data_IF_158369262751
#
_entry.id   IF_158369262751
#
_cell.length_a   1.000
_cell.length_b   1.000
_cell.length_c   1.000
_cell.angle_alpha   90.00
_cell.angle_beta   90.00
_cell.angle_gamma   90.00
#
_symmetry.space_group_name_H-M   'P 1'
#
loop_
_entity.id
_entity.type
_entity.pdbx_description
1 polymer ?
#
# COMPACT_ATOMS: atom_id res chain seq x y z
N UNK A 1 23.88 -16.00 18.15
CA UNK A 1 22.84 -16.78 18.93
C UNK A 1 22.50 -15.97 20.53
N UNK A 2 23.60 -15.84 20.93
CA UNK A 2 23.55 -14.81 22.27
C UNK A 2 22.93 -13.76 22.62
N UNK A 3 22.89 -12.78 21.67
CA UNK A 3 22.46 -11.48 21.49
C UNK A 3 21.02 -11.73 21.25
N UNK A 4 20.42 -13.00 20.17
CA UNK A 4 18.72 -13.19 19.80
C UNK A 4 18.40 -13.85 21.30
N UNK A 5 19.05 -14.70 21.85
CA UNK A 5 18.34 -15.22 23.44
C UNK A 5 17.83 -13.88 24.25
N UNK A 6 18.70 -13.14 24.20
CA UNK A 6 18.66 -11.93 25.37
C UNK A 6 17.62 -10.69 24.98
N UNK A 7 17.71 -11.10 23.18
CA UNK A 7 16.54 -10.17 23.48
C UNK A 7 15.33 -10.53 23.23
N UNK A 8 15.39 -12.17 22.65
CA UNK A 8 13.97 -12.29 22.96
C UNK A 8 13.50 -13.28 24.56
N UNK A 9 14.40 -13.35 25.40
CA UNK A 9 14.51 -12.97 26.66
C UNK A 9 13.81 -11.51 27.66
N UNK A 10 13.98 -10.64 27.06
CA UNK A 10 13.47 -9.32 27.36
C UNK A 10 12.37 -9.12 26.75
N UNK A 11 11.96 -9.83 25.61
CA UNK A 11 10.97 -9.78 25.12
C UNK A 11 9.60 -10.38 26.21
N UNK A 12 10.54 -11.82 26.37
CA UNK A 12 9.25 -12.43 27.16
C UNK A 12 9.11 -12.14 28.66
N UNK A 13 10.49 -10.84 29.21
CA UNK A 13 10.24 -10.47 30.54
C UNK A 13 9.29 -8.85 30.42
N UNK A 14 9.20 -8.50 29.57
CA UNK A 14 8.48 -7.79 29.00
C UNK A 14 7.09 -7.93 28.70
N UNK A 15 6.59 -8.80 28.26
CA UNK A 15 5.25 -9.63 28.06
C UNK A 15 4.72 -10.36 29.14
N UNK A 16 5.67 -10.64 30.38
CA UNK A 16 5.35 -11.36 31.34
C UNK A 16 4.09 -10.05 32.42
N UNK A 17 4.81 -8.71 32.57
CA UNK A 17 4.47 -7.81 33.19
C UNK A 17 3.06 -6.94 32.39
N UNK A 18 2.44 -7.68 31.36
CA UNK A 18 1.04 -6.98 30.27
C UNK A 18 0.08 -8.01 30.93
N UNK A 19 0.19 -9.06 31.38
CA UNK A 19 -0.81 -9.51 31.87
C UNK A 19 -1.55 -8.97 32.49
N UNK A 20 -1.53 -8.65 33.44
CA UNK A 20 -2.44 -7.39 34.30
C UNK A 20 -3.08 -6.15 33.62
N UNK A 21 -3.12 -5.91 32.11
CA UNK A 21 -4.03 -4.37 31.95
C UNK A 21 -4.73 -5.39 31.10
N UNK A 22 -6.30 -4.27 30.83
CA UNK A 22 -6.55 -4.64 30.55
C UNK A 22 -6.66 -4.49 28.50
N UNK A 23 -6.92 -5.85 27.87
CA UNK A 23 -6.42 -5.61 26.16
C UNK A 23 -7.67 -5.99 25.72
N UNK A 24 -7.41 -4.20 24.93
CA UNK A 24 -9.07 -4.02 23.89
C UNK A 24 -8.79 -4.80 22.59
N UNK A 25 -10.05 -6.02 22.57
CA UNK A 25 -9.40 -6.40 21.52
C UNK A 25 -10.76 -5.82 19.92
N UNK A 26 -10.38 -5.66 18.95
CA UNK A 26 -11.14 -5.55 18.12
C UNK A 26 -10.95 -6.07 16.93
N UNK A 27 -12.48 -6.78 16.26
CA UNK A 27 -12.46 -7.14 14.73
C UNK A 27 -13.15 -6.55 13.72
N UNK A 28 -12.62 -6.66 12.53
CA UNK A 28 -12.56 -5.79 12.00
C UNK A 28 -12.78 -6.47 10.04
N UNK A 29 -13.65 -6.15 9.57
CA UNK A 29 -13.90 -6.67 8.14
C UNK A 29 -14.10 -5.49 7.09
N UNK A 30 -13.39 -5.52 6.27
CA UNK A 30 -13.07 -4.50 4.72
C UNK A 30 -13.34 -4.76 4.00
N UNK A 31 -14.32 -4.88 3.07
CA UNK A 31 -14.93 -5.31 1.59
C UNK A 31 -13.90 -3.84 0.75
N UNK A 32 -12.95 -4.23 0.34
CA UNK A 32 -12.32 -3.03 -1.12
C UNK A 32 -12.92 -3.47 -2.56
N UNK A 33 -13.30 -2.28 -3.24
CA UNK A 33 -13.74 -2.45 -4.78
C UNK A 33 -12.66 -1.85 -5.36
N UNK A 34 -12.94 -1.61 -6.32
CA UNK A 34 -11.73 -0.66 -7.05
C UNK A 34 -12.64 -0.89 -9.14
N UNK A 35 -13.14 -0.10 -9.47
CA UNK A 35 -13.07 -0.04 -10.81
C UNK A 35 -12.22 0.97 -11.32
N UNK A 36 -11.55 0.20 -12.95
CA UNK A 36 -10.31 1.30 -13.36
C UNK A 36 -11.47 1.58 -14.80
N UNK A 37 -11.34 2.71 -15.12
CA UNK A 37 -11.60 3.35 -16.51
C UNK A 37 -10.40 2.99 -17.57
N UNK A 38 -10.62 2.57 -18.53
CA UNK A 38 -9.52 2.42 -19.74
C UNK A 38 -8.59 4.09 -20.12
N UNK A 39 -7.35 3.59 -19.91
CA UNK A 39 -6.39 4.57 -20.50
C UNK A 39 -5.19 4.34 -21.14
N UNK A 40 -5.35 4.26 -22.25
CA UNK A 40 -4.29 4.13 -23.57
C UNK A 40 -2.98 4.84 -23.08
N UNK A 41 -1.57 3.80 -23.71
CA UNK A 41 -0.75 4.76 -23.36
C UNK A 41 -0.48 5.76 -24.41
N UNK A 42 -0.15 6.65 -24.40
CA UNK A 42 0.25 7.61 -25.12
C UNK A 42 1.60 8.08 -25.21
N UNK A 43 2.48 7.85 -26.01
CA UNK A 43 4.17 8.03 -26.32
C UNK A 43 4.05 9.65 -26.53
N UNK A 44 5.45 10.54 -25.84
CA UNK A 44 5.23 11.68 -25.43
C UNK A 44 6.55 11.51 -24.91
N UNK A 45 6.73 13.18 -23.55
CA UNK A 45 7.36 13.69 -22.91
C UNK A 45 6.20 14.00 -21.55
N UNK A 46 6.38 14.29 -20.65
CA UNK A 46 5.37 14.45 -20.07
C UNK A 46 4.37 15.25 -19.75
N UNK A 47 3.20 14.32 -19.70
CA UNK A 47 1.73 14.59 -20.19
C UNK A 47 0.42 14.32 -19.57
N UNK A 48 -0.67 14.40 -19.53
CA UNK A 48 -1.93 14.01 -18.93
C UNK A 48 -2.48 12.47 -20.21
N UNK A 49 -2.58 11.35 -20.04
CA UNK A 49 -3.46 10.32 -20.86
C UNK A 49 -5.00 10.80 -20.79
N UNK A 50 -5.47 10.68 -22.00
CA UNK A 50 -6.73 10.87 -22.22
C UNK A 50 -7.70 9.24 -21.94
N UNK A 51 -9.09 9.58 -21.47
CA UNK A 51 -10.08 7.98 -20.96
C UNK A 51 -10.17 7.65 -22.31
N UNK A 52 -9.76 6.42 -22.57
CA UNK A 52 -10.01 5.55 -24.03
C UNK A 52 -11.48 5.25 -24.03
N UNK A 53 -11.90 4.51 -23.02
CA UNK A 53 -13.13 3.81 -22.73
C UNK A 53 -13.58 3.76 -21.40
N UNK A 54 -14.69 3.08 -21.21
CA UNK A 54 -15.44 3.20 -19.95
C UNK A 54 -14.87 2.57 -18.85
N UNK A 55 -14.42 0.91 -19.38
CA UNK A 55 -13.91 -0.26 -18.60
C UNK A 55 -12.36 -0.70 -19.00
N UNK A 56 -11.32 -0.94 -18.31
CA UNK A 56 -10.70 -1.93 -18.39
C UNK A 56 -10.20 -2.99 -17.27
N UNK A 57 -10.83 -2.87 -16.16
CA UNK A 57 -11.02 -3.85 -15.19
C UNK A 57 -11.85 -3.48 -14.04
N UNK A 58 -11.60 -4.44 -13.24
CA UNK A 58 -12.32 -4.77 -11.73
C UNK A 58 -11.57 -5.18 -11.04
N UNK A 59 -11.44 -5.03 -9.37
CA UNK A 59 -10.50 -5.58 -8.48
C UNK A 59 -11.50 -5.51 -7.16
N UNK A 60 -11.48 -6.88 -6.83
CA UNK A 60 -12.27 -7.01 -5.20
C UNK A 60 -11.37 -7.57 -4.56
N UNK A 61 -11.33 -7.30 -2.93
CA UNK A 61 -10.56 -8.06 -1.80
C UNK A 61 -11.61 -8.23 -0.21
N UNK A 62 -11.41 -8.94 0.21
CA UNK A 62 -12.13 -9.07 1.57
C UNK A 62 -10.57 -9.16 2.71
N UNK A 63 -10.89 -8.27 3.82
CA UNK A 63 -9.60 -8.21 4.84
C UNK A 63 -10.16 -8.94 6.12
N UNK A 64 -10.01 -9.71 6.79
CA UNK A 64 -10.43 -10.14 8.12
C UNK A 64 -9.21 -9.97 8.93
N UNK A 65 -9.62 -8.84 10.24
CA UNK A 65 -8.42 -8.65 10.90
C UNK A 65 -9.00 -8.50 12.56
N UNK A 66 -8.01 -9.24 13.22
CA UNK A 66 -8.18 -8.81 14.77
C UNK A 66 -7.27 -8.52 15.30
N UNK A 67 -7.43 -7.10 16.05
CA UNK A 67 -6.49 -6.21 17.07
C UNK A 67 -6.48 -6.50 18.15
N UNK A 68 -5.17 -6.51 18.74
CA UNK A 68 -4.94 -6.63 20.09
C UNK A 68 -4.35 -5.16 20.28
N UNK A 69 -5.26 -4.55 21.31
CA UNK A 69 -4.17 -3.41 21.75
C UNK A 69 -4.07 -3.56 23.35
N UNK A 70 -2.79 -3.28 23.56
CA UNK A 70 -2.29 -3.24 25.02
C UNK A 70 -1.74 -1.94 25.11
N UNK A 71 -2.55 -1.47 26.21
CA UNK A 71 -1.73 0.52 27.27
C UNK A 71 -0.56 -0.06 27.82
N UNK A 72 0.43 0.70 27.24
CA UNK A 72 1.67 0.64 27.47
C UNK A 72 1.72 2.13 27.96
N UNK A 73 1.81 2.64 29.41
CA UNK A 73 2.03 4.07 29.40
C UNK A 73 3.61 4.22 29.93
N UNK A 74 3.86 5.26 29.08
CA UNK A 74 5.43 5.50 29.11
C UNK A 74 5.60 6.83 30.41
N UNK A 75 4.48 7.00 31.07
CA UNK A 75 4.39 8.17 31.92
C UNK A 75 3.24 8.26 32.14
N UNK A 76 3.10 9.46 33.60
CA UNK A 76 1.34 10.40 33.96
C UNK A 76 1.52 11.24 32.72
N UNK A 77 2.45 11.87 32.33
CA UNK A 77 2.20 12.99 31.60
C UNK A 77 0.88 12.25 30.56
N UNK A 78 -0.16 13.33 30.12
CA UNK A 78 -1.26 13.24 28.94
C UNK A 78 -0.56 13.00 27.42
N UNK A 79 0.46 13.14 27.73
CA UNK A 79 1.04 12.44 26.13
C UNK A 79 1.63 10.62 26.40
N UNK A 80 2.13 11.05 27.18
CA UNK A 80 2.65 9.49 27.19
C UNK A 80 1.59 8.40 28.50
N UNK A 81 0.71 8.84 29.08
CA UNK A 81 -0.27 7.80 29.44
C UNK A 81 -0.85 7.61 28.31
N UNK A 82 -1.48 7.27 27.17
CA UNK A 82 -2.06 7.51 26.24
C UNK A 82 -1.14 5.93 25.31
N UNK A 83 0.30 5.63 25.51
CA UNK A 83 1.04 5.11 24.90
C UNK A 83 0.67 3.47 24.85
N UNK A 84 0.80 2.91 23.89
CA UNK A 84 0.59 1.74 23.57
C UNK A 84 0.91 0.91 22.27
N UNK A 85 1.29 -0.62 22.25
CA UNK A 85 1.76 -1.46 21.63
C UNK A 85 0.34 -2.17 20.92
N UNK A 86 -0.21 -2.00 19.72
CA UNK A 86 -0.99 -2.48 19.03
C UNK A 86 -0.56 -3.97 17.96
N UNK A 87 -1.16 -5.40 18.23
CA UNK A 87 -0.30 -6.35 17.59
C UNK A 87 -2.01 -6.80 16.42
N UNK A 88 -1.29 -6.66 15.15
CA UNK A 88 -2.72 -6.81 14.60
C UNK A 88 -2.50 -7.99 13.33
N UNK A 89 -3.40 -9.07 13.28
CA UNK A 89 -3.91 -10.04 12.55
C UNK A 89 -4.58 -10.08 11.44
N UNK A 90 -4.23 -10.06 10.07
CA UNK A 90 -4.80 -9.97 9.00
C UNK A 90 -4.47 -10.86 8.12
N UNK A 91 -6.25 -11.39 7.67
CA UNK A 91 -6.49 -12.23 6.55
C UNK A 91 -6.79 -11.64 5.12
N UNK A 92 -6.32 -11.35 4.41
CA UNK A 92 -6.46 -10.62 2.72
C UNK A 92 -7.18 -11.93 2.17
N UNK A 93 -8.24 -11.89 1.53
CA UNK A 93 -8.74 -12.83 0.34
C UNK A 93 -9.46 -11.81 -1.03
N UNK A 94 -8.63 -12.23 -1.67
CA UNK A 94 -9.07 -11.88 -3.39
C UNK A 94 -9.47 -13.41 -4.43
N UNK A 95 -10.16 -12.87 -5.33
CA UNK A 95 -10.96 -13.98 -6.63
C UNK A 95 -9.26 -14.53 -6.83
N UNK A 96 -8.20 -14.13 -6.71
CA UNK A 96 -7.24 -14.77 -7.35
C UNK A 96 -5.57 -15.22 -6.30
N UNK A 97 -6.23 -14.64 -4.73
CA UNK A 97 -5.14 -14.43 -4.00
C UNK A 97 -5.26 -14.54 -2.51
N UNK A 98 -4.42 -15.49 -1.69
CA UNK A 98 -5.03 -15.24 -0.36
C UNK A 98 -3.33 -14.84 0.50
N UNK A 99 -3.99 -13.48 1.32
CA UNK A 99 -2.84 -13.09 2.28
C UNK A 99 -2.70 -12.62 3.05
N UNK A 100 -2.07 -13.91 4.40
CA UNK A 100 -2.05 -13.60 5.73
C UNK A 100 -1.06 -12.29 5.70
N UNK A 101 -0.71 -11.46 6.91
CA UNK A 101 -0.46 -10.49 7.55
C UNK A 101 -0.03 -10.21 8.85
N UNK A 102 0.85 -9.87 9.67
CA UNK A 102 1.15 -9.58 11.12
C UNK A 102 1.48 -7.71 10.86
N UNK A 103 0.99 -7.49 11.96
CA UNK A 103 1.52 -6.26 12.43
C UNK A 103 1.57 -5.87 13.78
N UNK A 104 2.51 -4.86 13.88
CA UNK A 104 2.82 -4.85 15.49
C UNK A 104 2.91 -3.50 15.03
N UNK A 105 2.57 -2.58 16.08
CA UNK A 105 2.36 -1.05 16.17
C UNK A 105 2.60 -0.44 17.14
N UNK A 106 3.57 0.42 17.60
CA UNK A 106 4.02 0.92 18.93
C UNK A 106 3.72 2.33 18.69
N UNK A 107 2.82 3.20 19.41
CA UNK A 107 2.33 4.46 19.32
C UNK A 107 2.64 5.13 21.09
N UNK A 108 4.21 6.09 20.89
CA UNK A 108 4.79 6.57 22.12
C UNK A 108 3.94 7.80 22.49
N UNK A 109 3.61 8.24 21.36
CA UNK A 109 3.11 9.31 21.49
C UNK A 109 1.49 9.51 20.88
N UNK A 110 0.63 10.57 21.02
CA UNK A 110 -0.66 10.42 20.19
C UNK A 110 -0.57 10.82 18.69
N UNK A 111 0.35 11.44 18.45
CA UNK A 111 1.16 11.59 16.84
C UNK A 111 2.09 11.28 16.10
N UNK A 112 2.45 10.14 16.51
CA UNK A 112 3.46 9.19 16.30
C UNK A 112 3.76 7.68 16.65
N UNK A 113 3.49 7.13 15.46
CA UNK A 113 2.85 5.73 15.62
C UNK A 113 4.30 4.99 14.49
N UNK A 114 5.09 4.15 15.03
CA UNK A 114 5.92 3.15 14.83
C UNK A 114 5.21 1.92 14.10
N UNK A 115 5.37 1.54 13.27
CA UNK A 115 4.97 -0.17 12.51
C UNK A 115 6.03 -0.72 12.05
N UNK A 116 5.92 -2.25 12.08
CA UNK A 116 6.53 -3.01 11.35
C UNK A 116 5.49 -4.34 11.02
N UNK A 117 5.29 -5.05 10.09
CA UNK A 117 4.98 -6.12 9.69
C UNK A 117 5.50 -7.35 8.25
N UNK A 118 5.00 -7.82 8.38
CA UNK A 118 4.99 -9.19 7.67
C UNK A 118 4.41 -9.70 7.01
N UNK A 119 3.47 -9.39 5.63
CA UNK A 119 2.85 -9.99 4.65
C UNK A 119 3.51 -11.57 3.87
N UNK A 120 2.69 -12.32 3.93
CA UNK A 120 2.63 -13.64 2.58
C UNK A 120 1.93 -13.67 2.11
N UNK A 121 1.48 -13.99 1.16
CA UNK A 121 0.71 -14.45 0.12
C UNK A 121 0.97 -15.66 -1.18
N UNK A 122 -0.23 -16.09 -1.52
CA UNK A 122 0.26 -16.91 -2.84
C UNK A 122 -1.06 -16.24 -3.56
N UNK A 123 -0.96 -16.72 -4.91
CA UNK A 123 -2.27 -16.84 -5.56
C UNK A 123 -2.35 -18.35 -6.96
N UNK A 124 -3.58 -17.80 -7.74
CA UNK A 124 -4.43 -18.87 -8.51
C UNK A 124 -4.80 -18.25 -9.77
N UNK A 125 -5.34 -18.79 -10.36
CA UNK A 125 -5.74 -18.41 -11.90
C UNK A 125 -7.37 -18.51 -11.51
N UNK A 126 -8.07 -17.57 -11.39
CA UNK A 126 -9.70 -17.66 -11.71
C UNK A 126 -10.59 -16.89 -13.01
N UNK A 127 -11.34 -17.49 -14.08
CA UNK A 127 -12.09 -16.53 -14.57
C UNK A 127 -10.97 -16.24 -15.64
N UNK A 128 -10.43 -16.70 -16.05
CA UNK A 128 -9.40 -15.72 -17.37
C UNK A 128 -8.26 -14.57 -16.29
N UNK A 129 -8.50 -14.37 -15.18
CA UNK A 129 -7.60 -13.12 -14.02
C UNK A 129 -6.32 -14.45 -13.10
N UNK A 130 -5.69 -13.49 -13.19
CA UNK A 130 -4.25 -14.38 -12.73
C UNK A 130 -3.78 -13.89 -11.88
N UNK A 131 -3.49 -14.43 -10.44
CA UNK A 131 -2.84 -14.22 -9.12
C UNK A 131 -1.58 -13.44 -9.37
N UNK A 132 -0.58 -14.28 -10.61
CA UNK A 132 0.72 -14.22 -10.48
C UNK A 132 1.29 -14.29 -11.65
N UNK A 133 2.05 -13.84 -12.37
CA UNK A 133 2.79 -13.77 -13.41
C UNK A 133 3.88 -13.17 -13.65
N UNK A 134 4.89 -13.09 -14.49
CA UNK A 134 6.38 -12.55 -14.50
C UNK A 134 6.55 -12.39 -16.08
N UNK A 135 6.86 -11.16 -16.31
CA UNK A 135 6.74 -10.73 -17.77
C UNK A 135 8.04 -10.78 -18.38
N UNK A 136 7.39 -11.19 -19.50
CA UNK A 136 8.25 -11.57 -20.26
C UNK A 136 9.49 -10.81 -21.52
N UNK A 137 9.48 -9.87 -21.28
CA UNK A 137 10.14 -8.71 -22.17
C UNK A 137 9.02 -8.29 -23.46
N UNK A 138 8.06 -8.63 -23.73
CA UNK A 138 7.69 -8.34 -25.28
C UNK A 138 6.27 -8.05 -24.77
N UNK A 139 5.47 -6.97 -24.14
CA UNK A 139 4.32 -6.50 -23.50
C UNK A 139 3.55 -7.93 -23.22
N UNK A 140 4.07 -8.94 -22.79
CA UNK A 140 3.41 -9.94 -22.24
C UNK A 140 3.81 -10.57 -20.91
N UNK A 141 2.65 -10.81 -20.06
CA UNK A 141 3.00 -11.76 -18.74
C UNK A 141 2.64 -13.01 -18.65
N UNK A 142 3.57 -13.91 -18.78
CA UNK A 142 3.70 -15.45 -18.48
C UNK A 142 2.94 -15.84 -17.07
N UNK A 143 1.64 -16.24 -17.26
CA UNK A 143 0.81 -16.78 -16.04
C UNK A 143 1.74 -17.84 -15.41
N UNK A 144 1.93 -17.52 -13.83
CA UNK A 144 2.81 -18.87 -12.96
C UNK A 144 1.32 -19.38 -12.67
N UNK A 145 2.24 -20.70 -12.45
CA UNK A 145 1.18 -22.03 -12.19
C UNK A 145 0.66 -21.89 -10.27
N UNK A 146 -0.70 -22.14 -10.26
CA UNK A 146 -1.41 -21.80 -9.13
C UNK A 146 -0.78 -22.69 -7.82
N UNK A 147 -0.53 -22.08 -6.99
CA UNK A 147 -0.10 -21.90 -5.39
C UNK A 147 1.86 -22.44 -5.78
N UNK A 148 2.51 -21.92 -6.81
CA UNK A 148 3.54 -22.56 -6.42
C UNK A 148 4.84 -21.39 -6.58
N UNK A 149 4.13 -20.11 -6.37
CA UNK A 149 5.09 -18.88 -5.89
C UNK A 149 4.37 -18.04 -4.66
N UNK A 150 5.08 -17.69 -4.04
CA UNK A 150 5.03 -16.86 -3.03
C UNK A 150 5.58 -15.38 -2.77
N UNK A 151 4.46 -14.74 -2.82
CA UNK A 151 4.73 -13.05 -2.18
C UNK A 151 5.05 -13.04 -1.03
N UNK A 152 5.94 -11.96 -0.84
CA UNK A 152 6.74 -11.92 0.59
C UNK A 152 6.44 -10.14 0.60
N UNK A 153 6.43 -9.27 1.78
CA UNK A 153 6.55 -8.13 1.68
C UNK A 153 6.78 -8.00 3.51
N UNK A 154 7.72 -7.45 3.75
CA UNK A 154 8.79 -6.77 5.39
C UNK A 154 8.29 -5.60 5.11
N UNK A 155 8.40 -5.30 6.32
CA UNK A 155 8.41 -3.57 6.30
C UNK A 155 8.76 -3.03 7.60
N UNK A 156 9.23 -1.46 7.68
CA UNK A 156 9.23 -0.46 8.75
C UNK A 156 8.21 0.39 8.45
N UNK A 157 7.94 1.24 8.74
CA UNK A 157 7.05 2.28 8.86
C UNK A 157 6.72 3.42 10.39
N UNK A 158 7.18 4.73 9.61
CA UNK A 158 6.78 5.70 10.75
C UNK A 158 5.56 6.52 10.37
N UNK A 159 4.72 6.76 11.02
CA UNK A 159 3.38 7.58 10.45
C UNK A 159 3.66 8.89 11.91
N UNK A 160 3.43 9.97 10.92
CA UNK A 160 3.24 11.32 11.65
C UNK A 160 1.92 11.53 11.53
N UNK A 161 0.82 11.86 12.62
CA UNK A 161 -0.33 12.37 12.58
C UNK A 161 -0.50 13.40 13.88
N UNK A 162 -1.54 14.29 12.91
CA UNK A 162 -1.95 15.85 13.54
C UNK A 162 -3.68 16.37 13.21
N UNK A 163 -4.20 16.34 14.25
CA UNK A 163 -5.59 16.35 14.24
C UNK A 163 -5.46 17.99 15.08
N UNK A 164 -6.27 19.37 14.24
CA UNK A 164 -6.47 20.45 14.77
C UNK A 164 -7.45 20.55 16.43
N UNK A 165 -8.15 19.75 15.90
CA UNK A 165 -9.31 19.07 17.71
C UNK A 165 -8.55 19.09 18.54
N UNK A 166 -7.14 18.68 18.90
CA UNK A 166 -6.52 18.61 19.75
C UNK A 166 -5.54 19.56 20.56
N UNK A 167 -5.95 20.90 19.64
CA UNK A 167 -6.28 22.94 20.09
C UNK A 167 -7.55 23.38 20.25
N UNK A 168 -7.89 23.34 19.50
CA UNK A 168 -9.16 23.69 19.02
C UNK A 168 -10.58 22.96 19.64
N UNK A 169 -11.21 23.57 20.28
CA UNK A 169 -12.93 22.98 20.76
C UNK A 169 -13.55 22.86 19.97
N UNK A 170 -14.35 22.32 19.54
CA UNK A 170 -15.69 21.94 18.63
C UNK A 170 -16.06 20.94 17.39
N UNK A 171 -16.79 20.59 16.89
CA UNK A 171 -16.81 19.24 16.33
C UNK A 171 -16.52 20.12 15.05
N UNK A 172 -16.37 21.03 14.14
CA UNK A 172 -15.53 21.83 12.92
C UNK A 172 -14.57 21.90 13.25
N UNK A 173 -14.00 21.72 14.25
CA UNK A 173 -12.20 21.97 13.96
C UNK A 173 -11.30 21.14 13.61
N UNK A 174 -11.56 19.77 13.39
CA UNK A 174 -10.83 19.31 12.94
C UNK A 174 -10.11 18.96 11.75
N UNK A 175 -9.35 19.48 11.06
CA UNK A 175 -8.32 19.69 9.96
C UNK A 175 -7.20 18.67 10.67
N UNK A 176 -7.28 17.58 9.91
CA UNK A 176 -6.16 16.26 9.98
C UNK A 176 -5.17 16.03 8.84
N UNK A 177 -3.88 16.15 9.05
CA UNK A 177 -2.79 15.62 8.49
C UNK A 177 -2.09 14.47 9.29
N UNK A 178 -1.88 13.62 8.18
CA UNK A 178 -0.97 12.43 7.95
C UNK A 178 0.10 11.99 7.36
N UNK A 179 1.27 11.83 7.46
CA UNK A 179 2.40 11.76 6.88
C UNK A 179 2.89 10.35 7.29
N UNK A 180 3.26 9.01 6.37
CA UNK A 180 3.87 8.22 6.40
C UNK A 180 4.72 7.55 5.65
N UNK A 181 5.96 7.26 6.18
CA UNK A 181 7.11 6.61 5.41
C UNK A 181 7.10 4.84 5.90
N UNK A 182 7.28 4.46 4.77
CA UNK A 182 7.23 2.84 5.12
C UNK A 182 8.60 2.70 3.95
N UNK A 183 9.36 1.96 4.97
CA UNK A 183 10.75 0.94 4.11
C UNK A 183 10.01 -0.39 3.59
N UNK A 184 10.14 -1.11 2.71
CA UNK A 184 9.70 -2.02 2.51
C UNK A 184 10.50 -3.18 1.68
N UNK A 185 11.05 -4.29 1.69
CA UNK A 185 10.95 -5.25 1.06
C UNK A 185 9.99 -6.04 0.13
N UNK A 186 9.85 -6.49 -0.82
CA UNK A 186 9.15 -7.76 -1.55
C UNK A 186 9.62 -8.42 -2.80
N UNK A 187 9.08 -9.50 -2.55
CA UNK A 187 9.36 -10.41 -3.48
C UNK A 187 8.70 -11.32 -3.58
N UNK A 188 8.99 -11.81 -4.82
CA UNK A 188 7.81 -13.28 -5.40
C UNK A 188 9.14 -14.45 -5.29
N UNK A 189 8.83 -15.22 -4.81
CA UNK A 189 9.73 -16.29 -5.08
C UNK A 189 9.78 -16.89 -6.13
N UNK A 190 10.95 -17.74 -6.93
CA UNK A 190 10.64 -18.53 -8.11
C UNK A 190 11.27 -17.39 -9.14
N UNK A 191 11.41 -16.29 -8.76
CA UNK A 191 11.40 -14.92 -9.64
C UNK A 191 13.30 -14.70 -9.44
N UNK A 192 13.82 -14.59 -10.51
CA UNK A 192 15.38 -14.28 -10.46
C UNK A 192 15.21 -12.72 -9.92
N UNK A 193 16.38 -12.45 -9.70
CA UNK A 193 17.05 -10.72 -9.36
C UNK A 193 16.60 -10.21 -10.26
N UNK A 194 16.30 -9.01 -11.09
CA UNK A 194 16.12 -8.61 -12.18
C UNK A 194 15.07 -8.54 -13.14
N UNK A 195 14.06 -9.26 -12.88
CA UNK A 195 12.81 -10.11 -13.23
C UNK A 195 11.82 -9.15 -13.19
N UNK A 196 10.97 -8.81 -13.87
CA UNK A 196 9.23 -7.65 -13.34
C UNK A 196 8.41 -8.79 -12.91
N UNK A 197 7.95 -9.13 -12.05
CA UNK A 197 6.78 -9.68 -12.06
C UNK A 197 5.21 -9.16 -11.60
N UNK A 198 4.53 -9.84 -12.09
CA UNK A 198 2.77 -9.15 -11.20
C UNK A 198 2.32 -10.10 -9.98
N UNK A 199 1.83 -9.25 -9.26
CA UNK A 199 0.83 -9.56 -8.12
C UNK A 199 -0.34 -8.88 -8.09
N UNK A 200 -1.44 -9.99 -8.55
CA UNK A 200 -2.70 -9.34 -8.75
C UNK A 200 -3.22 -8.41 -9.75
N UNK A 201 -3.24 -7.05 -9.25
CA UNK A 201 -3.71 -6.15 -10.23
C UNK A 201 -1.97 -5.33 -10.68
N UNK A 202 -1.33 -5.58 -9.74
CA UNK A 202 0.26 -4.77 -9.46
C UNK A 202 1.10 -4.90 -9.96
N UNK A 203 1.25 -4.89 -11.55
CA UNK A 203 2.58 -5.01 -12.52
C UNK A 203 3.43 -4.42 -12.35
N UNK A 204 4.57 -4.52 -12.74
CA UNK A 204 5.80 -3.77 -12.84
C UNK A 204 6.98 -3.49 -11.62
N UNK A 205 6.64 -5.06 -11.04
CA UNK A 205 7.23 -4.80 -9.84
C UNK A 205 8.73 -5.94 -9.98
N UNK A 206 9.77 -5.56 -9.31
CA UNK A 206 10.93 -6.21 -9.20
C UNK A 206 11.15 -7.06 -8.08
N UNK A 207 11.80 -7.86 -7.40
CA UNK A 207 12.23 -8.20 -6.00
C UNK A 207 13.33 -6.78 -5.33
N UNK A 208 13.17 -6.76 -4.29
CA UNK A 208 14.01 -5.24 -3.65
C UNK A 208 13.31 -4.58 -3.20
N UNK A 209 13.91 -3.54 -2.67
CA UNK A 209 13.81 -2.81 -1.53
C UNK A 209 13.37 -1.69 -1.88
N UNK A 210 11.96 -1.49 -1.76
CA UNK A 210 11.51 0.01 -2.02
C UNK A 210 10.86 1.05 -0.72
N UNK A 211 10.50 2.12 -1.74
CA UNK A 211 9.79 2.85 -0.14
C UNK A 211 8.65 3.38 -0.82
N UNK A 212 7.55 3.43 0.22
CA UNK A 212 5.84 3.97 0.00
C UNK A 212 6.06 5.75 1.44
N UNK A 213 5.15 6.25 0.50
CA UNK A 213 5.50 7.31 1.22
C UNK A 213 4.02 8.14 1.19
N UNK A 214 3.25 8.17 2.25
CA UNK A 214 2.08 9.28 2.24
C UNK A 214 1.63 10.35 2.83
N UNK A 215 0.83 11.24 2.03
CA UNK A 215 0.10 12.11 3.13
C UNK A 215 -1.24 12.62 2.41
N UNK A 216 -1.89 12.71 3.89
CA UNK A 216 -3.17 12.86 3.46
C UNK A 216 -3.54 13.93 4.33
N UNK A 217 -4.39 14.87 4.08
CA UNK A 217 -4.69 15.79 4.29
C UNK A 217 -6.14 16.00 4.10
N UNK A 218 -7.18 15.85 5.19
CA UNK A 218 -8.62 15.71 5.58
C UNK A 218 -8.96 16.55 6.31
N UNK A 219 -10.57 16.82 6.48
CA UNK A 219 -11.59 17.59 7.41
C UNK A 219 -12.48 17.14 7.51
N UNK A 220 -12.53 16.21 8.82
CA UNK A 220 -13.77 15.87 9.49
C UNK A 220 -14.75 16.65 10.12
N UNK A 221 -15.64 15.76 9.80
CA UNK A 221 -17.05 16.59 10.65
C UNK A 221 -17.82 16.06 10.64
N UNK A 222 -18.91 16.48 11.62
CA UNK A 222 -20.13 15.83 12.20
C UNK A 222 -21.37 14.93 11.59
N UNK A 223 -21.19 14.92 10.36
CA UNK A 223 -21.92 14.66 9.32
C UNK A 223 -22.05 12.94 9.26
N UNK A 224 -22.85 12.33 8.22
CA UNK A 224 -22.46 10.67 7.31
C UNK A 224 -21.55 11.02 6.39
N UNK A 225 -21.48 12.45 6.00
CA UNK A 225 -19.82 12.27 5.29
C UNK A 225 -19.05 13.02 6.15
N UNK A 226 -18.48 11.94 7.16
CA UNK A 226 -17.82 12.13 7.89
C UNK A 226 -16.51 12.96 7.54
N UNK A 227 -15.76 12.94 6.56
CA UNK A 227 -14.42 13.28 6.28
C UNK A 227 -14.22 13.44 4.37
N UNK A 228 -13.94 14.87 4.18
CA UNK A 228 -13.19 14.89 3.03
C UNK A 228 -11.68 14.99 2.92
N UNK A 229 -11.28 15.14 1.96
CA UNK A 229 -9.55 15.22 1.88
C UNK A 229 -9.13 14.79 0.42
N UNK A 230 -7.29 15.06 0.38
CA UNK A 230 -6.65 14.84 -0.56
C UNK A 230 -5.63 13.40 -0.06
N UNK A 231 -5.06 12.71 -0.77
CA UNK A 231 -4.34 11.47 -0.36
C UNK A 231 -3.39 11.80 -1.38
N UNK A 232 -1.96 11.44 -1.18
CA UNK A 232 -1.02 12.01 -2.14
C UNK A 232 -0.15 10.94 -2.03
N UNK A 233 0.65 9.99 -2.54
CA UNK A 233 1.48 8.81 -2.70
C UNK A 233 2.44 8.58 -3.71
N UNK A 234 3.76 8.20 -2.85
CA UNK A 234 4.64 8.23 -3.51
C UNK A 234 5.53 6.78 -4.01
N UNK A 235 5.40 5.92 -4.95
CA UNK A 235 6.40 4.69 -4.15
C UNK A 235 7.59 3.99 -5.52
N UNK A 236 8.27 3.65 -5.20
CA UNK A 236 9.35 2.94 -5.85
C UNK A 236 10.28 2.33 -5.18
N UNK A 237 11.54 1.78 -6.13
CA UNK A 237 12.38 1.23 -5.46
C UNK A 237 13.70 2.29 -5.54
N UNK A 238 14.65 1.96 -4.20
CA UNK A 238 15.26 2.63 -3.54
C UNK A 238 16.52 2.16 -4.75
N UNK A 239 16.45 1.44 -5.39
CA UNK A 239 17.39 1.14 -6.39
C UNK A 239 17.06 0.63 -7.94
N UNK A 240 17.91 1.76 -9.02
CA UNK A 240 17.19 0.87 -10.54
C UNK A 240 17.93 -0.08 -10.72
N UNK A 241 18.46 -0.99 -10.20
CA UNK A 241 19.61 -2.19 -10.32
C UNK A 241 18.56 -3.42 -10.13
N UNK A 242 17.29 -2.94 -9.13
CA UNK A 242 16.60 -3.52 -9.25
C UNK A 242 16.09 -4.68 -10.25
N UNK A 243 15.93 -3.83 -11.11
CA UNK A 243 15.47 -4.34 -12.83
C UNK A 243 16.57 -4.31 -13.46
N UNK A 244 16.51 -5.79 -14.27
CA UNK A 244 17.54 -5.84 -15.47
C UNK A 244 17.37 -4.78 -16.23
N UNK A 245 18.12 -4.19 -16.62
CA UNK A 245 18.45 -3.09 -17.53
C UNK A 245 18.97 -3.58 -18.63
N UNK A 246 19.76 -4.37 -18.54
CA UNK A 246 20.63 -5.35 -20.08
C UNK A 246 19.46 -5.71 -21.25
N UNK A 247 18.56 -5.76 -20.07
CA UNK A 247 16.83 -6.84 -20.44
C UNK A 247 15.79 -5.89 -20.93
N UNK A 248 15.35 -5.04 -19.81
CA UNK A 248 14.50 -3.76 -20.10
C UNK A 248 15.06 -2.44 -20.86
N UNK A 249 16.28 -2.11 -20.87
CA UNK A 249 16.67 -1.19 -21.47
C UNK A 249 16.50 0.26 -21.07
N UNK A 250 16.30 1.37 -21.32
CA UNK A 250 16.18 2.89 -21.45
C UNK A 250 14.62 2.71 -20.48
N UNK A 251 14.35 1.92 -19.73
CA UNK A 251 13.27 1.74 -18.74
C UNK A 251 12.85 2.56 -17.56
N UNK A 252 14.63 3.34 -17.36
CA UNK A 252 14.42 3.92 -15.82
C UNK A 252 13.71 3.33 -14.78
N UNK A 253 14.76 2.35 -14.17
CA UNK A 253 14.30 1.73 -12.80
C UNK A 253 13.97 2.51 -11.41
N UNK A 254 14.70 3.68 -11.94
CA UNK A 254 14.18 4.55 -10.78
C UNK A 254 13.21 5.27 -10.49
N UNK A 255 12.31 4.88 -11.42
CA UNK A 255 10.99 5.95 -11.63
C UNK A 255 10.27 5.58 -10.36
N UNK A 256 9.58 6.75 -9.73
CA UNK A 256 8.68 6.33 -8.53
C UNK A 256 7.55 7.09 -8.98
N UNK A 257 6.36 6.13 -8.96
CA UNK A 257 5.01 6.54 -9.10
C UNK A 257 4.27 7.15 -8.29
N UNK A 258 3.85 8.36 -9.07
CA UNK A 258 3.07 9.11 -7.82
C UNK A 258 1.67 9.15 -8.03
N UNK A 259 1.27 9.44 -6.78
CA UNK A 259 -0.93 9.15 -7.17
C UNK A 259 -1.25 10.46 -6.36
N UNK A 260 -2.43 10.68 -6.41
CA UNK A 260 -2.90 11.96 -5.78
C UNK A 260 -4.59 11.33 -5.95
N UNK A 261 -5.10 11.28 -4.80
CA UNK A 261 -6.51 10.53 -4.86
C UNK A 261 -7.79 11.77 -3.81
N UNK A 262 -8.27 12.36 -4.10
CA UNK A 262 -9.51 12.99 -3.47
C UNK A 262 -10.42 11.91 -3.16
N UNK A 263 -10.46 12.24 -1.57
CA UNK A 263 -11.31 11.09 -0.98
C UNK A 263 -12.40 11.38 -0.27
N UNK A 264 -13.09 10.47 -0.28
CA UNK A 264 -14.53 11.39 1.10
C UNK A 264 -14.83 9.61 1.77
N UNK A 265 -15.05 9.76 2.81
CA UNK A 265 -15.46 8.98 3.86
C UNK A 265 -16.66 9.31 4.81
N UNK A 266 -17.73 8.08 4.33
CA UNK A 266 -19.13 8.41 5.47
C UNK A 266 -19.16 7.14 6.46
N UNK A 267 -19.77 7.99 7.43
CA UNK A 267 -20.00 6.76 8.88
C UNK A 267 -21.58 6.68 8.74
N UNK A 268 -21.67 5.36 9.19
CA UNK A 268 -23.21 4.97 9.13
C UNK A 268 -23.60 3.93 10.31
N UNK A 269 -23.61 5.08 11.52
CA UNK A 269 -23.39 4.60 12.55
C UNK A 269 -22.23 4.65 13.08
N UNK A 270 -21.92 3.46 14.39
CA UNK A 270 -20.61 3.34 14.75
C UNK A 270 -19.19 2.53 14.74
N UNK A 271 -20.24 1.50 13.71
CA UNK A 271 -19.74 0.69 13.17
C UNK A 271 -19.24 0.53 11.34
N UNK A 272 -19.68 1.04 11.01
CA UNK A 272 -19.73 1.16 9.95
C UNK A 272 -19.62 1.97 8.82
N UNK A 273 -18.22 2.29 7.90
CA UNK A 273 -17.51 3.49 7.55
C UNK A 273 -17.68 2.67 5.90
N UNK A 274 -17.38 3.72 4.48
CA UNK A 274 -17.51 3.92 3.60
C UNK A 274 -16.52 5.05 2.78
N UNK A 275 -15.16 4.54 2.47
CA UNK A 275 -14.68 5.64 2.09
C UNK A 275 -14.41 5.51 0.28
N UNK A 276 -14.62 5.93 -0.28
CA UNK A 276 -14.49 6.69 -2.15
C UNK A 276 -13.30 7.48 -2.33
N UNK A 277 -12.36 6.90 -3.34
CA UNK A 277 -11.47 7.51 -3.62
C UNK A 277 -11.49 7.66 -5.27
N UNK A 278 -10.89 8.75 -5.83
CA UNK A 278 -10.45 9.16 -7.17
C UNK A 278 -9.17 9.21 -7.44
N UNK A 279 -8.65 7.80 -8.00
CA UNK A 279 -7.09 7.65 -8.16
C UNK A 279 -6.60 8.25 -9.36
N UNK A 280 -6.16 9.37 -9.62
CA UNK A 280 -5.27 9.96 -10.17
C UNK A 280 -3.51 9.68 -9.94
N UNK A 281 -3.19 8.58 -10.92
CA UNK A 281 -1.76 8.01 -10.94
C UNK A 281 -0.64 8.44 -12.36
N UNK A 282 0.40 8.17 -11.96
CA UNK A 282 1.21 8.04 -13.10
C UNK A 282 2.45 7.14 -13.17
N UNK A 283 2.51 6.90 -14.74
CA UNK A 283 3.49 5.93 -15.30
C UNK A 283 4.62 6.55 -15.85
N UNK A 284 5.42 5.53 -16.47
CA UNK A 284 6.55 5.65 -17.09
C UNK A 284 6.04 6.53 -18.75
N UNK A 285 6.20 7.31 -19.34
CA UNK A 285 5.87 7.95 -20.51
C UNK A 285 7.27 7.71 -21.31
N UNK A 286 7.08 7.53 -22.53
CA UNK A 286 8.32 7.17 -23.51
C UNK A 286 8.34 7.83 -25.06
N UNK A 287 9.16 7.99 -25.22
CA UNK A 287 8.98 8.64 -27.21
C UNK A 287 9.80 7.34 -27.84
N UNK A 288 9.44 7.00 -28.87
CA UNK A 288 9.80 6.49 -30.05
C UNK A 288 11.09 7.08 -30.65
N UNK A 289 12.33 6.44 -30.49
CA UNK A 289 13.37 6.59 -31.28
C UNK A 289 14.11 5.71 -32.47
N UNK A 290 14.22 6.49 -33.80
CA UNK A 290 14.43 5.68 -34.63
C UNK A 290 16.00 6.77 -35.33
N UNK A 291 16.85 5.67 -35.30
CA UNK A 291 17.86 6.05 -36.16
C UNK A 291 18.17 5.47 -37.22
N UNK A 292 19.42 6.03 -38.36
CA UNK A 292 19.14 5.44 -39.90
C UNK A 292 20.26 4.05 -39.67
N UNK A 293 21.19 4.08 -38.49
CA UNK A 293 21.39 3.00 -38.00
C UNK A 293 20.52 1.71 -37.19
N UNK A 294 19.72 1.87 -36.56
CA UNK A 294 18.23 1.36 -36.35
C UNK A 294 17.53 0.51 -37.45
N UNK A 295 17.85 -1.07 -37.19
CA UNK A 295 16.71 -1.55 -38.08
C UNK A 295 15.46 -1.15 -37.62
N UNK A 296 14.79 -1.41 -36.33
CA UNK A 296 13.50 -0.55 -35.61
C UNK A 296 13.59 -0.08 -34.82
N UNK A 297 12.67 0.99 -34.60
CA UNK A 297 12.15 1.67 -33.58
C UNK A 297 12.17 1.36 -32.61
N UNK A 298 12.80 2.22 -31.23
CA UNK A 298 13.21 1.61 -29.69
C UNK A 298 12.27 2.86 -28.79
N UNK A 299 11.37 2.68 -27.71
CA UNK A 299 11.08 3.13 -26.88
C UNK A 299 12.16 3.76 -26.06
N UNK A 300 12.40 5.14 -25.61
CA UNK A 300 13.18 5.55 -24.40
C UNK A 300 12.60 6.59 -23.56
N UNK A 301 12.61 6.41 -22.00
CA UNK A 301 11.69 6.80 -20.99
C UNK A 301 12.09 8.48 -21.43
N UNK A 302 11.07 9.00 -21.52
CA UNK A 302 11.09 10.60 -21.76
C UNK A 302 10.45 11.51 -20.81
N UNK A 303 9.49 10.85 -19.52
CA UNK A 303 8.89 11.48 -18.60
C UNK A 303 7.95 11.02 -17.82
N UNK A 304 7.17 11.91 -17.36
CA UNK A 304 5.72 11.34 -16.74
C UNK A 304 4.30 11.16 -17.40
N UNK A 305 3.80 10.18 -17.48
CA UNK A 305 2.63 10.09 -18.04
C UNK A 305 1.44 10.22 -17.11
N UNK A 306 0.40 11.05 -17.14
CA UNK A 306 -0.39 11.07 -15.58
C UNK A 306 -1.58 10.54 -16.59
N UNK A 307 -2.59 10.02 -15.48
CA UNK A 307 -4.16 9.32 -15.59
C UNK A 307 -4.74 9.33 -15.00
N UNK A 308 -5.98 9.23 -15.22
CA UNK A 308 -7.08 8.46 -14.14
C UNK A 308 -7.28 7.60 -14.14
N UNK A 309 -6.69 6.79 -12.86
CA UNK A 309 -6.27 5.40 -12.70
C UNK A 309 -7.53 4.75 -11.95
N UNK A 310 -8.42 5.10 -10.84
CA UNK A 310 -9.41 4.16 -10.52
C UNK A 310 -10.18 5.04 -9.54
N UNK A 311 -11.42 4.62 -9.48
CA UNK A 311 -12.42 5.10 -8.54
C UNK A 311 -12.06 3.69 -7.29
N UNK A 312 -11.96 4.24 -6.55
CA UNK A 312 -11.84 2.53 -5.80
C UNK A 312 -12.82 2.79 -3.86
N UNK A 313 -13.04 1.88 -3.85
CA UNK A 313 -14.89 1.50 -2.50
C UNK A 313 -13.75 0.80 -1.68
N UNK A 314 -14.11 1.23 -0.34
CA UNK A 314 -13.56 0.73 1.33
C UNK A 314 -14.43 0.20 1.93
N UNK A 315 -15.22 -0.47 2.64
CA UNK A 315 -16.39 -0.58 3.47
C UNK A 315 -15.91 -1.05 4.85
N UNK A 316 -15.70 -0.61 5.56
CA UNK A 316 -15.27 -1.38 6.77
C UNK A 316 -16.44 -1.78 7.73
N UNK A 317 -16.92 -2.40 8.28
CA UNK A 317 -17.19 -2.94 9.85
C UNK A 317 -16.37 -3.41 10.80
N UNK A 318 -16.77 -3.07 12.09
CA UNK A 318 -16.04 -3.13 13.32
C UNK A 318 -16.86 -4.12 13.95
N UNK A 319 -16.73 -4.88 14.47
CA UNK A 319 -17.49 -5.60 15.92
C UNK A 319 -17.16 -6.01 17.33
#
# INVERSE_FOLDING_TARGET
MKKLILALAALTLLLGNVFCQDIEKEKTLTVDAAYYPMSNFVTGPTHFAPLTGPYSGIEARATGSLSYKIPTPLGDHWLLSSANLNIKINLEVSPVSISPETRISFTPLPFLVFETGAKLGTGWNFGGIHGMAIYNGSDNYINLKTFTNWFTKFYVQGTFQFDTGAIFEGDWTHFQIMYTYQAYYSALSGVKNGEVWKWQSSGNRANGWQNYQSLILAYQMPLVLSRVGVMSELEGHYKASDYDQAKYGKFNGSFKTISISPLMQFAFGENHTLAVLFGFSSRRSFVEEHTDTMLEPCLTYAGREWFFNRIAFSWTMTF
#
